data_IF_434131763561
#
_entry.id   IF_434131763561
#
_cell.length_a   1.000
_cell.length_b   1.000
_cell.length_c   1.000
_cell.angle_alpha   90.00
_cell.angle_beta   90.00
_cell.angle_gamma   90.00
#
_symmetry.space_group_name_H-M   'P 1'
#
loop_
_entity.id
_entity.type
_entity.pdbx_description
1 polymer ?
#
# COMPACT_ATOMS: atom_id res chain seq x y z
N UNK A 1 -5.01 -12.80 27.25
CA UNK A 1 -4.94 -12.88 25.81
C UNK A 1 -3.03 -11.39 25.94
N UNK A 2 -2.24 -11.94 25.52
CA UNK A 2 -1.15 -11.13 26.04
C UNK A 2 -1.01 -10.05 24.83
N UNK A 3 -1.03 -8.71 24.79
CA UNK A 3 -0.77 -7.50 23.82
C UNK A 3 0.62 -8.15 23.65
N UNK A 4 0.76 -8.55 22.13
CA UNK A 4 1.84 -8.39 21.48
C UNK A 4 2.71 -7.09 21.44
N UNK A 5 3.79 -6.18 22.11
CA UNK A 5 4.55 -5.17 22.07
C UNK A 5 4.38 -4.40 20.67
N UNK A 6 4.32 -3.64 20.31
CA UNK A 6 4.23 -2.92 19.14
C UNK A 6 6.00 -3.11 18.77
N UNK A 7 6.04 -3.79 17.54
CA UNK A 7 7.61 -4.04 17.18
C UNK A 7 7.99 -2.92 17.38
N UNK A 8 9.05 -2.85 17.96
CA UNK A 8 10.07 -1.78 18.40
C UNK A 8 10.67 -1.36 17.00
N UNK A 9 10.68 -0.09 16.66
CA UNK A 9 11.28 0.62 15.56
C UNK A 9 10.26 1.06 14.80
N UNK A 10 8.98 0.68 14.71
CA UNK A 10 8.09 1.66 14.47
C UNK A 10 8.03 2.94 14.59
N UNK A 11 7.92 3.78 13.16
CA UNK A 11 7.72 5.21 13.83
C UNK A 11 6.78 5.61 12.10
N UNK A 12 6.61 6.86 12.13
CA UNK A 12 6.02 7.89 10.72
C UNK A 12 7.45 7.60 9.21
N UNK A 13 6.96 7.49 8.53
CA UNK A 13 7.55 7.72 7.32
C UNK A 13 8.40 9.48 6.91
N UNK A 14 8.96 9.33 6.51
CA UNK A 14 10.17 11.31 6.51
C UNK A 14 10.01 10.82 5.01
N UNK A 15 10.41 11.75 4.20
CA UNK A 15 10.95 11.98 2.94
C UNK A 15 12.46 11.85 2.71
N UNK A 16 13.34 11.88 3.81
CA UNK A 16 14.67 11.00 4.23
C UNK A 16 14.32 9.59 3.47
N UNK A 17 13.59 8.71 3.80
CA UNK A 17 13.17 7.49 3.75
C UNK A 17 13.15 7.17 2.09
N UNK A 18 12.22 8.09 1.45
CA UNK A 18 11.81 7.86 -0.13
C UNK A 18 12.10 6.97 -0.75
N UNK A 19 13.79 6.93 -0.45
CA UNK A 19 14.63 5.54 -1.70
C UNK A 19 14.41 4.24 -0.95
N UNK A 20 14.84 4.23 0.02
CA UNK A 20 14.68 2.91 1.05
C UNK A 20 13.18 2.31 0.38
N UNK A 21 12.55 3.12 0.48
CA UNK A 21 10.51 2.98 0.73
C UNK A 21 10.51 2.13 -0.77
N UNK A 22 11.16 3.14 -1.46
CA UNK A 22 10.90 2.99 -3.08
C UNK A 22 11.48 1.22 -3.79
N UNK A 23 12.76 1.25 -3.11
CA UNK A 23 13.49 0.14 -3.54
C UNK A 23 12.74 -1.29 -2.75
N UNK A 24 12.19 -1.15 -1.69
CA UNK A 24 11.59 -2.26 -0.96
C UNK A 24 10.31 -2.44 -1.68
N UNK A 25 9.08 -1.06 -1.87
CA UNK A 25 8.08 -1.96 -2.54
C UNK A 25 8.54 -2.15 -3.97
N UNK A 26 9.25 -1.51 -4.85
CA UNK A 26 9.73 -2.33 -6.09
C UNK A 26 9.55 -4.00 -5.94
N UNK A 27 10.28 -4.10 -4.91
CA UNK A 27 11.44 -5.81 -5.12
C UNK A 27 9.72 -6.28 -4.33
N UNK A 28 8.74 -5.46 -3.65
CA UNK A 28 7.56 -6.52 -2.82
C UNK A 28 6.39 -6.82 -3.93
N UNK A 29 6.43 -5.67 -4.88
CA UNK A 29 5.54 -5.58 -6.02
C UNK A 29 6.25 -6.20 -7.19
N UNK A 30 6.73 -6.72 -7.54
CA UNK A 30 7.89 -6.95 -9.05
C UNK A 30 7.22 -7.27 -9.72
N UNK A 31 6.66 -8.88 -9.17
CA UNK A 31 5.67 -10.22 -9.37
C UNK A 31 4.67 -10.46 -9.02
N UNK A 32 3.86 -9.52 -8.51
CA UNK A 32 2.73 -9.32 -7.97
C UNK A 32 2.19 -9.23 -9.40
N UNK A 33 0.41 -10.48 -9.06
CA UNK A 33 -0.23 -10.92 -9.92
C UNK A 33 -1.13 -9.56 -10.70
N UNK A 34 -1.16 -8.38 -9.55
CA UNK A 34 -2.18 -7.49 -10.32
C UNK A 34 -1.03 -6.73 -10.76
N UNK A 35 -0.02 -6.19 -10.36
CA UNK A 35 1.39 -4.83 -11.06
C UNK A 35 2.03 -4.96 -11.90
N UNK A 36 2.62 -6.70 -11.67
CA UNK A 36 3.63 -7.08 -12.39
C UNK A 36 3.19 -6.76 -14.05
N UNK A 37 1.96 -7.51 -14.31
CA UNK A 37 1.25 -7.37 -15.73
C UNK A 37 1.74 -5.65 -15.93
N UNK A 38 1.55 -4.73 -15.44
CA UNK A 38 1.18 -3.15 -15.49
C UNK A 38 2.62 -2.54 -16.02
N UNK A 39 3.69 -3.23 -15.70
CA UNK A 39 4.94 -3.15 -16.12
C UNK A 39 5.38 -4.55 -16.75
N UNK A 40 4.53 -4.43 -18.17
CA UNK A 40 5.03 -6.12 -18.96
C UNK A 40 6.43 -6.24 -19.52
N UNK A 41 7.63 -5.43 -19.81
CA UNK A 41 9.06 -5.61 -20.22
C UNK A 41 9.49 -6.24 -19.01
N UNK A 42 9.82 -7.40 -18.64
CA UNK A 42 11.04 -8.20 -17.18
C UNK A 42 12.31 -7.86 -17.37
N UNK A 43 12.98 -7.32 -18.53
CA UNK A 43 13.57 -6.56 -18.27
C UNK A 43 14.27 -5.10 -17.99
N UNK A 44 12.90 -4.01 -17.90
CA UNK A 44 13.18 -3.02 -17.31
C UNK A 44 12.01 -2.81 -16.36
N UNK A 45 11.39 -3.90 -16.49
CA UNK A 45 10.38 -3.76 -15.19
C UNK A 45 11.20 -2.93 -13.88
N UNK A 46 11.82 -3.61 -13.24
CA UNK A 46 12.75 -3.04 -11.63
C UNK A 46 12.81 -1.20 -12.00
N UNK A 47 13.31 -1.16 -13.09
CA UNK A 47 13.69 0.33 -13.11
C UNK A 47 12.10 1.51 -13.68
N UNK A 48 11.57 0.76 -14.34
CA UNK A 48 10.08 0.94 -14.53
C UNK A 48 9.24 1.28 -13.35
N UNK A 49 8.46 0.36 -12.50
CA UNK A 49 8.18 0.31 -11.53
C UNK A 49 8.67 1.23 -10.16
N UNK A 50 10.04 0.61 -10.28
CA UNK A 50 10.47 1.87 -9.28
C UNK A 50 10.51 2.97 -9.55
N UNK A 51 10.38 3.82 -10.74
CA UNK A 51 9.97 5.25 -11.61
C UNK A 51 8.78 5.43 -10.79
N UNK A 52 7.87 4.40 -11.22
CA UNK A 52 6.11 4.59 -10.89
C UNK A 52 6.03 4.56 -9.43
N UNK A 53 6.74 3.85 -8.66
CA UNK A 53 6.62 3.78 -6.78
C UNK A 53 7.36 4.93 -6.42
N UNK A 54 8.34 5.39 -6.40
CA UNK A 54 9.03 6.52 -6.35
C UNK A 54 8.20 7.73 -6.22
N UNK A 55 7.14 7.97 -7.30
CA UNK A 55 6.31 9.09 -7.68
C UNK A 55 5.11 8.78 -6.56
N UNK A 56 4.35 8.06 -6.44
CA UNK A 56 2.87 7.11 -5.49
C UNK A 56 3.98 7.74 -3.87
N UNK A 57 5.06 7.23 -3.66
CA UNK A 57 5.53 7.44 -2.18
C UNK A 57 5.74 8.75 -1.58
N UNK A 58 6.04 9.28 -2.85
CA UNK A 58 6.46 11.39 -2.92
C UNK A 58 5.38 11.45 -2.79
N UNK A 59 4.60 11.32 -3.52
CA UNK A 59 2.58 11.89 -3.08
C UNK A 59 2.03 11.78 -1.75
N UNK A 60 2.33 10.35 -0.90
CA UNK A 60 2.16 9.66 -0.17
C UNK A 60 2.35 10.89 1.24
N UNK A 61 3.82 10.57 1.12
CA UNK A 61 4.95 11.62 1.97
C UNK A 61 4.52 13.30 2.32
N UNK A 62 3.03 13.48 1.48
CA UNK A 62 2.53 14.83 1.88
C UNK A 62 2.08 14.70 3.37
N UNK A 63 1.43 13.20 3.59
CA UNK A 63 0.74 13.39 4.71
C UNK A 63 1.67 12.06 5.91
N UNK A 64 1.83 12.57 7.41
CA UNK A 64 2.29 11.67 8.28
C UNK A 64 1.92 10.44 8.12
N UNK A 65 1.18 9.84 7.38
CA UNK A 65 0.61 8.82 8.07
C UNK A 65 0.97 7.22 7.32
N UNK A 66 1.53 7.18 6.57
CA UNK A 66 2.72 6.36 5.84
C UNK A 66 4.13 5.74 7.24
N UNK A 67 4.11 4.73 7.37
CA UNK A 67 4.65 4.01 8.56
C UNK A 67 6.09 3.42 7.84
N UNK A 68 7.20 3.26 8.59
CA UNK A 68 8.20 2.33 8.52
C UNK A 68 8.82 1.22 9.28
N UNK A 69 8.69 0.69 9.47
CA UNK A 69 9.78 -0.69 10.54
C UNK A 69 11.46 -0.48 10.34
N UNK A 70 11.90 0.28 11.50
CA UNK A 70 13.56 0.16 11.37
C UNK A 70 14.19 -0.95 11.89
N UNK A 71 14.44 -1.49 11.44
CA UNK A 71 16.05 -2.87 11.89
C UNK A 71 17.32 -2.15 12.77
N UNK A 72 18.20 -3.13 12.88
CA UNK A 72 19.47 -2.67 12.98
C UNK A 72 20.28 -2.01 12.19
N UNK A 73 20.86 -0.82 12.60
CA UNK A 73 21.65 -0.30 11.28
C UNK A 73 20.34 0.97 10.99
N UNK A 74 19.70 0.84 11.38
CA UNK A 74 18.50 2.14 10.65
C UNK A 74 17.74 1.35 9.58
N UNK A 75 18.77 0.30 8.62
CA UNK A 75 18.04 0.04 7.34
C UNK A 75 16.15 -0.47 7.87
N UNK A 76 15.43 -0.02 6.79
CA UNK A 76 13.90 -0.11 6.50
C UNK A 76 13.97 -2.03 6.36
N UNK A 77 12.77 -2.51 7.53
CA UNK A 77 12.56 -3.95 7.41
C UNK A 77 11.20 -3.68 6.36
N UNK A 78 10.19 -2.62 6.40
CA UNK A 78 9.02 -3.19 6.38
C UNK A 78 8.20 -1.62 6.30
N UNK A 79 7.81 -1.57 5.41
CA UNK A 79 7.07 -0.18 4.90
C UNK A 79 5.54 -0.04 4.56
N UNK A 80 4.60 0.65 5.40
CA UNK A 80 3.44 0.82 4.83
C UNK A 80 3.18 2.21 4.10
N UNK A 81 2.21 2.37 2.93
CA UNK A 81 1.79 3.63 2.31
C UNK A 81 0.89 3.97 2.53
N UNK A 82 0.25 5.25 3.46
CA UNK A 82 -1.39 5.02 3.99
C UNK A 82 -1.31 6.59 3.52
N UNK A 83 -2.78 6.65 2.78
CA UNK A 83 -3.55 8.01 2.99
C UNK A 83 -4.34 8.80 3.92
N UNK A 84 -4.87 9.53 4.77
CA UNK A 84 -5.96 9.88 5.27
C UNK A 84 -7.34 10.06 4.63
N UNK A 85 -8.15 10.16 5.44
CA UNK A 85 -9.64 10.25 5.06
C UNK A 85 -9.95 11.34 4.14
N UNK A 86 -10.52 11.10 3.19
CA UNK A 86 -11.15 11.82 1.75
C UNK A 86 -9.63 12.59 1.01
N UNK A 87 -8.71 12.24 1.03
CA UNK A 87 -7.19 12.78 0.26
C UNK A 87 -6.90 11.66 -1.03
N UNK A 88 -7.01 12.31 -1.88
CA UNK A 88 -6.22 11.99 -3.51
C UNK A 88 -4.68 11.76 -3.24
N UNK A 89 -4.95 10.07 -3.76
CA UNK A 89 -3.35 9.61 -4.08
C UNK A 89 -2.27 10.79 -4.81
N UNK A 90 -2.82 11.31 -5.64
CA UNK A 90 -2.38 12.29 -6.29
C UNK A 90 -2.63 13.61 -6.37
N UNK A 91 -1.70 14.16 -5.94
CA UNK A 91 -2.37 15.99 -5.56
C UNK A 91 -2.73 16.89 -6.59
N UNK A 92 -3.61 17.66 -7.11
CA UNK A 92 -4.54 18.75 -7.77
C UNK A 92 -2.48 19.13 -8.91
N UNK A 93 -1.92 19.16 -7.56
CA UNK A 93 -0.26 19.71 -8.55
C UNK A 93 0.74 18.94 -9.25
N UNK A 94 0.50 17.37 -8.93
CA UNK A 94 1.15 16.36 -9.09
C UNK A 94 0.45 15.50 -10.50
N UNK A 95 -0.96 15.68 -10.57
CA UNK A 95 -1.49 15.14 -12.27
C UNK A 95 -0.75 15.41 -12.77
N UNK A 96 -0.12 16.67 -13.82
CA UNK A 96 0.68 16.64 -14.71
C UNK A 96 2.17 16.03 -14.79
N UNK A 97 2.81 15.68 -13.84
CA UNK A 97 3.68 15.26 -13.43
C UNK A 97 4.29 13.78 -13.62
N UNK A 98 2.68 13.37 -13.01
CA UNK A 98 1.80 12.06 -12.94
C UNK A 98 1.91 11.68 -14.63
N UNK A 99 0.96 12.02 -15.07
CA UNK A 99 0.84 11.85 -16.65
C UNK A 99 2.12 12.14 -18.07
N UNK A 100 3.25 12.64 -17.34
CA UNK A 100 4.17 13.18 -18.00
C UNK A 100 5.35 11.77 -17.87
N UNK A 101 5.33 11.15 -16.36
CA UNK A 101 6.18 10.09 -15.96
C UNK A 101 5.03 8.45 -16.58
N UNK A 102 3.87 8.51 -16.40
CA UNK A 102 3.32 7.16 -17.21
C UNK A 102 3.64 6.94 -18.79
N UNK A 103 3.62 8.65 -19.45
CA UNK A 103 4.34 8.22 -20.92
C UNK A 103 5.50 7.82 -21.01
N UNK A 104 6.66 8.62 -20.29
CA UNK A 104 7.88 8.36 -20.66
C UNK A 104 8.01 6.73 -19.78
N UNK A 105 7.25 6.27 -19.22
CA UNK A 105 7.62 4.77 -18.59
C UNK A 105 7.10 3.96 -19.75
N UNK A 106 5.96 3.99 -19.97
CA UNK A 106 5.05 3.15 -20.58
C UNK A 106 4.35 3.48 -21.98
N UNK A 107 4.57 2.45 -22.84
CA UNK A 107 3.74 2.85 -24.40
C UNK A 107 2.22 2.88 -24.11
N UNK A 108 1.74 3.37 -25.13
CA UNK A 108 0.77 4.00 -25.11
C UNK A 108 -0.56 3.00 -24.11
N UNK A 109 -0.53 1.82 -24.67
CA UNK A 109 -1.59 0.51 -24.77
C UNK A 109 -1.50 0.29 -23.13
N UNK A 110 -0.24 -0.24 -22.53
CA UNK A 110 -0.25 -0.45 -21.31
C UNK A 110 -0.70 1.01 -20.21
N UNK A 111 0.12 1.97 -20.65
CA UNK A 111 -0.57 3.08 -19.86
C UNK A 111 -2.08 3.38 -19.74
N UNK A 112 -2.89 2.92 -21.06
CA UNK A 112 -4.17 3.03 -20.82
C UNK A 112 -4.57 1.86 -20.07
N UNK A 113 -3.51 1.01 -20.11
CA UNK A 113 -4.55 -0.42 -18.95
C UNK A 113 -4.31 0.50 -17.67
N UNK A 114 -3.10 0.83 -17.19
CA UNK A 114 -2.93 1.04 -15.75
C UNK A 114 -3.83 2.44 -15.49
N UNK A 115 -4.10 3.17 -16.25
CA UNK A 115 -5.55 4.45 -15.52
C UNK A 115 -6.74 3.59 -16.00
N UNK A 116 -6.69 2.86 -16.95
CA UNK A 116 -8.09 1.94 -16.03
C UNK A 116 -7.97 1.01 -15.57
N UNK A 117 -7.08 0.54 -14.76
CA UNK A 117 -6.73 -0.52 -13.45
C UNK A 117 -7.30 0.80 -12.50
N UNK A 118 -6.86 1.57 -12.17
CA UNK A 118 -6.73 3.01 -11.38
C UNK A 118 -8.20 3.48 -11.39
N UNK A 119 -8.79 3.67 -12.56
CA UNK A 119 -10.43 4.13 -12.15
C UNK A 119 -11.16 2.72 -11.59
N UNK A 120 -11.00 1.26 -12.28
CA UNK A 120 -11.57 0.51 -11.39
C UNK A 120 -11.72 0.43 -10.13
N UNK A 121 -10.47 0.88 -9.45
CA UNK A 121 -10.09 0.82 -8.24
C UNK A 121 -10.61 1.76 -7.36
N UNK A 122 -10.40 3.16 -7.83
CA UNK A 122 -10.96 4.40 -7.76
C UNK A 122 -12.77 3.76 -7.84
N UNK A 123 -13.05 3.78 -8.69
CA UNK A 123 -14.84 3.29 -8.80
C UNK A 123 -15.08 2.14 -7.58
N UNK A 124 -14.38 1.22 -7.28
CA UNK A 124 -14.52 0.45 -6.03
C UNK A 124 -14.52 0.76 -4.70
N UNK A 125 -13.77 2.05 -4.74
CA UNK A 125 -13.49 2.64 -2.85
C UNK A 125 -14.64 2.48 -2.45
N UNK A 126 -14.93 2.19 -1.19
CA UNK A 126 -16.35 3.10 -0.34
C UNK A 126 -16.20 4.80 -0.35
N UNK A 127 -17.31 5.20 -0.18
CA UNK A 127 -17.63 6.83 -0.41
C UNK A 127 -17.63 7.40 1.22
N UNK A 128 -17.72 6.26 2.31
CA UNK A 128 -17.52 6.56 3.95
C UNK A 128 -15.74 7.03 3.84
N UNK A 129 -15.54 8.02 4.49
CA UNK A 129 -14.32 8.52 5.10
C UNK A 129 -13.50 7.34 5.71
N UNK A 130 -12.25 7.12 5.19
CA UNK A 130 -11.39 6.25 5.69
C UNK A 130 -10.18 6.39 5.60
N UNK A 131 -9.25 6.01 6.08
CA UNK A 131 -7.79 5.40 6.05
C UNK A 131 -7.47 4.17 4.89
N UNK A 132 -6.54 4.91 4.12
CA UNK A 132 -6.63 3.51 2.61
C UNK A 132 -5.08 3.24 2.91
N UNK A 133 -4.72 1.96 2.87
CA UNK A 133 -3.67 0.88 3.01
C UNK A 133 -3.42 0.77 1.22
N UNK A 134 -2.62 1.83 0.30
CA UNK A 134 -2.61 1.80 -1.04
C UNK A 134 -1.43 0.90 -0.66
N UNK A 135 -0.01 1.18 -0.33
CA UNK A 135 1.02 -0.06 -0.51
C UNK A 135 1.56 -0.74 0.86
N UNK A 136 1.80 -1.86 1.16
CA UNK A 136 2.42 -2.84 1.98
C UNK A 136 3.84 -3.78 1.09
N UNK A 137 4.52 -3.33 1.84
CA UNK A 137 5.51 -4.05 1.53
C UNK A 137 7.29 -4.14 2.81
N UNK A 138 7.83 -5.62 2.64
CA UNK A 138 8.79 -5.95 3.03
C UNK A 138 10.01 -6.51 2.96
N UNK A 139 11.28 -5.53 2.75
CA UNK A 139 12.48 -6.32 2.47
C UNK A 139 12.71 -7.87 2.36
N UNK A 140 13.70 -7.33 0.96
CA UNK A 140 13.51 -9.46 0.60
C UNK A 140 13.98 -10.16 1.86
N UNK A 141 15.05 -9.50 2.89
CA UNK A 141 15.73 -10.21 3.43
C UNK A 141 15.23 -10.24 5.12
N UNK A 142 13.87 -9.03 4.82
CA UNK A 142 13.43 -9.50 6.48
C UNK A 142 12.29 -10.46 6.01
N UNK A 143 12.26 -11.06 4.77
CA UNK A 143 10.80 -11.63 4.80
C UNK A 143 10.65 -12.88 5.68
N UNK A 144 9.27 -13.39 6.13
CA UNK A 144 9.03 -14.57 6.74
C UNK A 144 8.86 -14.37 8.28
N UNK A 145 9.53 -12.57 8.90
CA UNK A 145 9.48 -12.34 10.15
C UNK A 145 8.93 -11.68 10.39
N UNK A 146 7.49 -11.50 10.58
CA UNK A 146 6.15 -11.18 10.32
C UNK A 146 6.31 -9.63 10.26
N UNK A 147 7.10 -8.92 9.82
CA UNK A 147 7.50 -7.70 9.64
C UNK A 147 6.40 -6.72 9.09
N UNK A 148 5.65 -7.11 8.39
CA UNK A 148 4.64 -6.47 7.55
C UNK A 148 3.54 -6.42 8.31
N UNK A 149 2.83 -7.50 8.69
CA UNK A 149 1.83 -7.76 9.78
C UNK A 149 1.61 -7.03 10.74
N UNK A 150 2.72 -6.83 11.51
CA UNK A 150 3.26 -6.11 12.86
C UNK A 150 3.50 -4.72 12.66
N UNK A 151 3.40 -4.16 11.25
CA UNK A 151 3.67 -2.61 10.97
C UNK A 151 2.03 -2.02 10.78
N UNK A 152 1.81 -3.13 9.91
CA UNK A 152 -0.01 -3.24 9.58
C UNK A 152 -0.78 -2.78 11.26
N UNK A 153 -0.54 -3.65 11.70
CA UNK A 153 -0.99 -3.62 13.08
C UNK A 153 -0.46 -2.76 14.01
N UNK A 154 0.39 -2.39 14.69
CA UNK A 154 0.73 -0.73 14.94
C UNK A 154 0.07 0.64 14.05
N UNK A 155 0.10 0.54 12.80
CA UNK A 155 -0.77 1.86 12.17
C UNK A 155 -2.45 1.73 12.43
N UNK A 156 -3.10 0.13 12.65
CA UNK A 156 -3.95 -0.31 12.85
C UNK A 156 -4.72 0.29 14.23
N UNK A 157 -3.35 0.61 15.50
CA UNK A 157 -3.65 0.79 16.71
C UNK A 157 -3.65 2.33 16.66
N UNK A 158 -3.51 2.91 16.06
CA UNK A 158 -3.55 4.52 15.90
C UNK A 158 -5.16 4.72 15.40
N UNK A 159 -5.32 3.82 13.87
CA UNK A 159 -6.65 4.20 12.96
C UNK A 159 -7.74 3.88 14.36
N UNK A 160 -7.76 2.94 15.16
CA UNK A 160 -8.73 2.71 16.14
C UNK A 160 -8.90 3.40 17.59
N UNK A 161 -7.59 4.01 17.83
CA UNK A 161 -7.84 5.34 18.87
C UNK A 161 -8.36 6.68 18.24
N UNK A 162 -8.42 6.73 16.76
CA UNK A 162 -8.86 7.86 16.23
C UNK A 162 -9.85 7.48 16.16
N UNK A 163 -10.85 6.29 16.04
CA UNK A 163 -11.67 5.81 15.78
C UNK A 163 -12.22 5.75 14.12
N UNK A 164 -11.17 5.92 12.98
CA UNK A 164 -11.23 6.19 11.72
C UNK A 164 -10.97 4.61 11.54
N UNK A 165 -11.96 3.84 10.34
CA UNK A 165 -12.07 3.22 9.30
C UNK A 165 -10.76 2.87 8.52
N UNK A 166 -10.70 1.48 7.89
CA UNK A 166 -9.53 1.39 7.00
C UNK A 166 -10.25 0.72 5.58
N UNK A 167 -9.38 1.11 5.06
CA UNK A 167 -9.49 0.55 3.58
C UNK A 167 -8.13 -0.23 2.91
N UNK A 168 -8.42 -1.38 1.90
CA UNK A 168 -7.57 -1.73 1.10
C UNK A 168 -8.21 -2.95 -0.05
N UNK A 169 -6.95 -2.60 -0.65
CA UNK A 169 -6.98 -3.81 -2.12
C UNK A 169 -5.60 -4.58 -1.99
N UNK A 170 -6.19 -6.16 -1.96
CA UNK A 170 -5.08 -7.64 -1.95
C UNK A 170 -5.16 -7.90 -2.93
N UNK A 171 -4.08 -7.09 -3.72
CA UNK A 171 -3.16 -7.67 -5.13
C UNK A 171 -2.83 -9.22 -4.98
N UNK A 172 -2.74 -9.51 -3.83
CA UNK A 172 -1.99 -10.93 -4.24
C UNK A 172 -2.92 -12.07 -3.03
N UNK A 173 -3.61 -12.85 -3.31
CA UNK A 173 -4.81 -13.73 -2.37
C UNK A 173 -3.79 -14.36 -1.23
N UNK A 174 -2.86 -14.63 -1.23
CA UNK A 174 -2.05 -15.52 -0.69
C UNK A 174 -1.91 -14.38 1.00
N UNK A 175 -2.21 -13.12 1.13
CA UNK A 175 -2.27 -12.11 1.99
C UNK A 175 -3.98 -12.10 2.84
N UNK A 176 -4.81 -12.75 1.96
CA UNK A 176 -6.32 -12.44 2.46
C UNK A 176 -6.56 -13.07 3.74
N UNK A 177 -6.18 -14.00 4.17
CA UNK A 177 -6.29 -14.20 5.39
C UNK A 177 -5.34 -13.87 6.60
N UNK A 178 -4.77 -13.12 6.42
CA UNK A 178 -3.79 -12.01 7.23
C UNK A 178 -4.38 -10.91 7.61
N UNK A 179 -5.25 -10.34 6.53
CA UNK A 179 -5.87 -8.92 6.76
C UNK A 179 -6.98 -9.61 7.31
N UNK A 180 -7.89 -10.65 7.01
CA UNK A 180 -9.14 -11.05 7.97
C UNK A 180 -8.32 -11.39 9.61
N UNK A 181 -7.50 -11.75 9.76
CA UNK A 181 -6.92 -12.09 11.09
C UNK A 181 -6.92 -10.51 11.98
N UNK A 182 -6.42 -9.88 11.28
CA UNK A 182 -6.27 -8.09 11.88
C UNK A 182 -7.36 -7.84 11.81
N UNK A 183 -8.89 -8.12 11.44
CA UNK A 183 -10.38 -7.58 11.82
C UNK A 183 -10.74 -7.06 10.36
N UNK A 184 -9.89 -7.17 9.74
CA UNK A 184 -10.31 -7.03 7.70
C UNK A 184 -11.64 -7.85 7.43
N UNK A 185 -12.53 -7.27 6.64
CA UNK A 185 -13.99 -8.64 6.39
C UNK A 185 -13.81 -7.92 4.95
N UNK A 186 -14.28 -9.19 3.81
CA UNK A 186 -14.31 -8.70 2.51
C UNK A 186 -15.09 -7.91 1.91
N UNK A 187 -15.06 -6.84 1.50
CA UNK A 187 -15.80 -5.52 0.80
C UNK A 187 -16.29 -5.94 -0.42
N UNK A 188 -15.58 -5.71 -1.51
CA UNK A 188 -16.39 -6.38 -2.85
C UNK A 188 -14.76 -6.69 -3.50
N UNK A 189 -15.31 -7.30 -4.94
CA UNK A 189 -14.54 -7.60 -5.96
C UNK A 189 -14.48 -6.54 -7.16
N UNK A 190 -12.97 -6.01 -7.29
CA UNK A 190 -12.84 -5.10 -8.79
C UNK A 190 -12.49 -6.61 -9.33
N UNK A 191 -12.39 -6.43 -10.63
CA UNK A 191 -12.81 -7.02 -11.85
C UNK A 191 -12.36 -6.22 -12.88
N UNK A 192 -10.57 -6.19 -13.03
CA UNK A 192 -9.80 -5.36 -13.99
C UNK A 192 -9.96 -6.16 -15.71
N UNK A 193 -9.92 -5.13 -16.16
CA UNK A 193 -10.02 -5.60 -17.67
C UNK A 193 -9.52 -6.30 -18.11
N UNK A 194 -7.87 -7.16 -17.71
CA UNK A 194 -7.51 -8.46 -17.96
C UNK A 194 -8.06 -9.58 -17.59
N UNK A 195 -8.78 -9.53 -16.44
CA UNK A 195 -9.44 -10.52 -15.90
C UNK A 195 -8.87 -10.82 -14.97
N UNK A 196 -7.56 -9.89 -14.24
CA UNK A 196 -7.56 -10.21 -12.64
C UNK A 196 -8.57 -9.73 -11.69
N UNK A 197 -8.55 -10.54 -10.83
CA UNK A 197 -9.97 -10.14 -9.49
C UNK A 197 -9.30 -9.89 -8.36
N UNK A 198 -9.18 -9.02 -7.90
CA UNK A 198 -8.75 -8.04 -6.38
C UNK A 198 -9.94 -8.04 -5.52
N UNK A 199 -9.80 -9.03 -4.72
CA UNK A 199 -10.76 -8.72 -3.37
C UNK A 199 -10.20 -7.37 -2.06
N UNK A 200 -11.31 -6.47 -2.27
CA UNK A 200 -11.02 -5.20 -1.17
C UNK A 200 -11.48 -5.67 0.02
N UNK A 201 -10.67 -5.31 1.38
CA UNK A 201 -11.29 -5.41 2.58
C UNK A 201 -11.57 -3.60 2.76
N UNK A 202 -12.29 -3.69 3.93
CA UNK A 202 -12.84 -2.97 5.15
C UNK A 202 -12.67 -3.33 6.47
N UNK A 203 -12.08 -2.75 7.53
CA UNK A 203 -12.30 -2.94 8.84
C UNK A 203 -12.85 -1.32 9.63
N UNK A 204 -13.76 -1.67 10.34
CA UNK A 204 -14.56 -0.72 11.28
C UNK A 204 -13.35 -0.20 12.49
N UNK A 205 -13.11 0.63 13.29
CA UNK A 205 -12.30 0.78 14.18
C UNK A 205 -12.36 -0.28 15.17
N UNK A 206 -12.06 -0.69 15.75
CA UNK A 206 -12.14 -1.42 17.02
C UNK A 206 -11.68 -1.31 18.41
N UNK A 207 -12.99 -0.66 18.95
CA UNK A 207 -12.81 0.13 20.29
C UNK A 207 -11.97 -0.26 21.62
N UNK A 208 -11.24 0.31 21.83
CA UNK A 208 -10.40 0.21 22.91
C UNK A 208 -11.02 -0.25 24.35
N UNK A 209 -11.26 -1.69 24.20
CA UNK A 209 -12.51 -2.07 25.63
C UNK A 209 -13.20 -3.24 25.06
N UNK A 210 -13.40 -3.73 23.58
CA UNK A 210 -14.26 -5.16 23.20
C UNK A 210 -13.29 -5.76 23.39
N UNK A 211 -13.10 -6.38 25.17
CA UNK A 211 -12.41 -8.12 25.16
C UNK A 211 -13.80 -8.83 25.64
N UNK A 212 -13.97 -9.32 24.21
CA UNK A 212 -15.01 -10.88 24.81
C UNK A 212 -14.33 -12.12 24.88
#
# INVERSE_FOLDING_TARGET
MSIEPLPHGVRPATPGDLDEMTRILTAAFLDDPVWGPSFPDRATRPRVAGAYWRFMVGEALRFPESRVLEGPGRALRAVSVWYPPGEDEISPEGHGAYEALVHELLDADAAAALERASAQFADARPREPHAYLTLLGVAPEARGGGHGMGLLRAALDHYDEAGIPTYLESSNPVNDTRYERLGYRPHTVVELTDGARVQTYWRDPQGIGSTR
#
